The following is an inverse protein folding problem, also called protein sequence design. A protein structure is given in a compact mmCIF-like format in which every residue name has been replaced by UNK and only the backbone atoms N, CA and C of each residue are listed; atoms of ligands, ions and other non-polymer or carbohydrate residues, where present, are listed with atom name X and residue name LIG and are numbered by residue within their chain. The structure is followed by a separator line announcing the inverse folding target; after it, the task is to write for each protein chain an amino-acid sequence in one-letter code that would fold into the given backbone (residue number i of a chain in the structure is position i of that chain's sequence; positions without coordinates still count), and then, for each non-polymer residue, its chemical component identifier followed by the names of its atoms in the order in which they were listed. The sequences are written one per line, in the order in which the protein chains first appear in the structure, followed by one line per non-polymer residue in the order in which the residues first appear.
data_IF_704934591448
#
_entry.id   IF_704934591448
#
_cell.length_a   1.000
_cell.length_b   1.000
_cell.length_c   1.000
_cell.angle_alpha   90.00
_cell.angle_beta   90.00
_cell.angle_gamma   90.00
#
_symmetry.space_group_name_H-M   'P 1'
#
loop_
_entity.id
_entity.type
_entity.pdbx_description
1 polymer ?
#
# COMPACT_ATOMS: atom_id res chain seq x y z
N UNK A 1 -30.42 22.66 -54.85
CA UNK A 1 -29.11 22.87 -55.16
C UNK A 1 -28.79 22.02 -53.67
N UNK A 2 -29.00 20.94 -52.95
CA UNK A 2 -28.83 20.38 -52.20
C UNK A 2 -27.56 20.34 -51.25
N UNK A 3 -27.04 20.81 -50.41
CA UNK A 3 -26.04 20.51 -49.89
C UNK A 3 -25.51 19.45 -48.23
N UNK A 4 -24.99 18.53 -49.16
CA UNK A 4 -25.05 17.55 -48.15
C UNK A 4 -23.85 17.67 -47.29
N UNK A 5 -24.78 17.00 -46.13
CA UNK A 5 -23.70 16.57 -44.95
C UNK A 5 -21.97 16.33 -44.34
N UNK A 6 -22.41 17.33 -43.65
CA UNK A 6 -20.88 17.65 -42.77
C UNK A 6 -20.69 16.37 -42.01
N UNK A 7 -19.80 15.59 -42.11
CA UNK A 7 -19.58 14.73 -41.28
C UNK A 7 -18.83 15.24 -39.37
N UNK A 8 -19.50 14.90 -38.64
CA UNK A 8 -19.47 14.77 -37.38
C UNK A 8 -17.96 13.76 -37.02
N UNK A 9 -16.93 14.22 -37.13
CA UNK A 9 -15.59 13.19 -36.27
C UNK A 9 -16.08 13.03 -34.81
N UNK A 10 -16.92 12.74 -34.38
CA UNK A 10 -16.53 12.38 -33.38
C UNK A 10 -15.03 12.38 -32.84
N UNK A 11 -14.44 13.01 -32.47
CA UNK A 11 -13.69 12.03 -31.57
C UNK A 11 -14.38 11.54 -29.88
N UNK A 12 -13.62 10.63 -30.12
CA UNK A 12 -14.27 9.57 -28.48
C UNK A 12 -12.71 9.82 -28.23
N UNK A 13 -13.03 11.37 -27.35
CA UNK A 13 -11.96 11.27 -25.77
C UNK A 13 -12.19 10.13 -25.04
N UNK A 14 -11.79 8.67 -24.88
CA UNK A 14 -11.32 8.06 -24.10
C UNK A 14 -11.05 8.26 -23.00
N UNK A 15 -11.82 8.74 -21.64
CA UNK A 15 -10.95 8.71 -20.18
C UNK A 15 -9.81 7.88 -20.09
N UNK A 16 -8.67 8.14 -19.60
CA UNK A 16 -7.81 7.96 -19.58
C UNK A 16 -7.73 6.26 -18.41
N UNK A 17 -7.12 5.53 -18.95
CA UNK A 17 -7.34 4.33 -17.94
C UNK A 17 -6.52 4.82 -17.09
N UNK A 18 -6.84 4.71 -15.92
CA UNK A 18 -5.83 5.20 -14.45
C UNK A 18 -5.81 3.66 -14.46
N UNK A 19 -4.22 2.71 -14.34
CA UNK A 19 -3.76 1.42 -14.11
C UNK A 19 -3.56 1.90 -12.12
N UNK A 20 -4.08 0.80 -11.70
CA UNK A 20 -4.50 0.55 -10.16
C UNK A 20 -3.64 -0.88 -9.87
N UNK A 21 -2.84 -0.79 -8.83
CA UNK A 21 -1.85 -1.59 -8.03
C UNK A 21 -2.83 -2.30 -7.11
N UNK A 22 -2.88 -3.29 -6.98
CA UNK A 22 -3.20 -4.80 -5.57
C UNK A 22 -2.10 -4.22 -4.42
N UNK A 23 -2.60 -4.08 -3.30
CA UNK A 23 -1.71 -3.87 -2.25
C UNK A 23 -2.84 -4.25 -0.91
N UNK A 24 -2.23 -4.97 0.09
CA UNK A 24 -2.48 -5.40 1.13
C UNK A 24 -1.82 -4.48 2.28
N UNK A 25 -2.88 -3.45 3.09
CA UNK A 25 -2.81 -2.88 4.53
C UNK A 25 -3.04 -4.03 5.92
N UNK A 26 -2.54 -4.02 6.39
CA UNK A 26 -2.14 -5.10 7.96
C UNK A 26 -2.47 -4.44 9.16
N UNK A 27 -3.21 -4.73 9.84
CA UNK A 27 -3.84 -3.64 11.19
C UNK A 27 -4.41 -5.09 12.22
N UNK A 28 -4.04 -4.53 13.34
CA UNK A 28 -4.55 -5.31 14.73
C UNK A 28 -5.78 -4.88 14.49
N UNK A 29 -6.64 -6.01 15.08
CA UNK A 29 -8.29 -5.87 15.65
C UNK A 29 -8.64 -4.57 16.14
N UNK A 30 -7.81 -4.69 17.24
CA UNK A 30 -8.40 -3.04 18.31
C UNK A 30 -8.25 -1.74 17.24
N UNK A 31 -7.85 -1.76 15.95
CA UNK A 31 -7.93 -0.52 15.72
C UNK A 31 -8.61 -0.74 14.36
N UNK A 32 -9.40 -2.04 13.96
CA UNK A 32 -10.43 -2.03 12.82
C UNK A 32 -11.51 -1.22 13.12
N UNK A 33 -12.23 -1.31 14.49
CA UNK A 33 -13.40 -0.49 14.83
C UNK A 33 -13.57 0.64 14.34
N UNK A 34 -12.42 2.06 14.44
CA UNK A 34 -11.77 3.39 14.52
C UNK A 34 -11.36 3.40 13.18
N UNK A 35 -11.05 2.51 12.37
CA UNK A 35 -10.97 2.75 10.67
C UNK A 35 -12.26 3.04 9.88
N UNK A 36 -12.90 1.86 10.42
CA UNK A 36 -14.28 1.66 9.75
C UNK A 36 -15.04 2.63 10.47
N UNK A 37 -14.99 3.40 11.26
CA UNK A 37 -15.79 4.82 11.42
C UNK A 37 -15.34 5.75 10.89
N UNK A 38 -14.10 6.08 10.88
CA UNK A 38 -13.75 6.83 9.88
C UNK A 38 -13.61 6.62 8.50
N UNK A 39 -13.74 5.64 7.98
CA UNK A 39 -14.04 5.60 6.59
C UNK A 39 -12.33 5.48 5.79
N UNK A 40 -11.20 5.57 6.28
CA UNK A 40 -9.85 6.03 6.33
C UNK A 40 -8.88 5.29 6.26
N UNK A 41 -7.70 4.89 5.60
CA UNK A 41 -6.82 4.49 6.28
C UNK A 41 -5.89 5.23 6.56
N UNK A 42 -5.25 5.98 7.57
CA UNK A 42 -4.49 7.25 7.91
C UNK A 42 -2.85 7.18 7.78
N UNK A 43 -2.20 7.41 6.82
CA UNK A 43 -1.07 8.04 6.64
C UNK A 43 -0.55 8.65 8.33
N UNK A 44 0.76 7.65 8.81
CA UNK A 44 1.23 7.77 9.81
C UNK A 44 2.75 7.69 9.75
N UNK A 45 3.53 8.77 10.30
CA UNK A 45 4.44 8.59 10.56
C UNK A 45 5.19 8.56 12.34
N UNK A 46 6.48 8.05 12.46
CA UNK A 46 7.31 8.25 13.92
C UNK A 46 6.76 9.50 14.49
N UNK A 47 6.81 9.54 16.08
CA UNK A 47 6.29 10.21 17.07
C UNK A 47 6.85 11.70 16.65
N UNK A 48 8.26 12.13 16.44
CA UNK A 48 8.88 12.66 15.80
C UNK A 48 8.51 13.90 14.85
N UNK A 49 7.92 13.07 14.02
CA UNK A 49 7.62 13.86 12.26
C UNK A 49 8.42 13.85 11.65
N UNK A 50 10.06 12.98 11.80
CA UNK A 50 10.72 13.49 11.08
C UNK A 50 10.76 12.52 9.47
N UNK A 51 10.03 12.46 8.84
CA UNK A 51 9.32 11.77 8.09
C UNK A 51 8.55 11.68 7.39
N UNK A 52 7.83 11.57 5.63
CA UNK A 52 7.02 11.57 5.59
C UNK A 52 5.71 10.82 6.40
N UNK A 53 4.37 10.96 6.38
CA UNK A 53 3.35 10.44 6.57
C UNK A 53 2.91 9.51 5.61
N UNK A 54 3.17 8.23 6.00
CA UNK A 54 3.03 6.88 4.94
C UNK A 54 1.92 6.29 5.27
N UNK A 55 1.05 5.40 4.78
CA UNK A 55 0.45 4.20 4.50
C UNK A 55 1.02 2.94 4.22
N UNK A 56 1.29 2.13 5.11
CA UNK A 56 2.60 0.91 4.59
C UNK A 56 1.46 -0.43 4.35
N UNK A 57 2.16 -0.62 2.86
CA UNK A 57 1.32 -1.75 2.33
C UNK A 57 2.32 -2.74 1.87
N UNK A 58 1.63 -3.87 1.13
CA UNK A 58 2.48 -4.85 0.11
C UNK A 58 1.74 -5.23 -0.93
N UNK A 59 2.60 -5.53 -1.49
CA UNK A 59 2.38 -6.83 -2.86
C UNK A 59 2.09 -8.19 -2.38
N UNK A 60 2.32 -8.84 -1.28
CA UNK A 60 2.18 -9.82 -1.01
C UNK A 60 0.76 -9.86 0.31
N UNK A 61 -0.09 -11.42 0.13
CA UNK A 61 -0.88 -11.82 1.29
C UNK A 61 -0.82 -12.39 2.31
N UNK A 62 0.81 -12.64 2.46
CA UNK A 62 1.61 -13.38 3.59
C UNK A 62 1.97 -13.08 4.71
N UNK A 63 1.60 -13.17 6.02
CA UNK A 63 1.94 -11.93 7.12
C UNK A 63 3.11 -12.27 7.54
N UNK A 64 4.07 -13.34 7.04
CA UNK A 64 5.68 -13.14 7.63
C UNK A 64 6.40 -12.41 6.59
N UNK A 65 5.58 -11.67 5.35
CA UNK A 65 6.77 -10.40 4.43
C UNK A 65 6.79 -9.04 5.28
N UNK A 66 5.57 -8.95 6.35
CA UNK A 66 5.62 -7.64 7.28
C UNK A 66 7.03 -7.98 7.97
N UNK A 67 7.31 -6.44 8.36
CA UNK A 67 8.44 -6.39 8.88
C UNK A 67 8.30 -7.19 10.57
N UNK A 68 9.83 -7.85 11.31
CA UNK A 68 9.66 -8.84 11.91
C UNK A 68 8.28 -8.30 13.17
N UNK A 69 8.94 -7.31 13.68
CA UNK A 69 8.75 -6.34 15.09
C UNK A 69 7.26 -6.26 14.36
N UNK A 70 6.20 -6.30 13.71
CA UNK A 70 4.96 -5.58 13.41
C UNK A 70 4.29 -6.70 13.26
N UNK A 71 4.72 -8.27 12.89
CA UNK A 71 4.23 -9.27 12.46
C UNK A 71 2.92 -9.63 13.68
N UNK A 72 3.17 -9.62 14.99
CA UNK A 72 3.05 -9.95 16.22
C UNK A 72 0.66 -9.51 16.25
N UNK A 73 -0.01 -10.28 16.10
CA UNK A 73 -1.23 -9.36 16.40
C UNK A 73 -2.17 -8.49 14.62
N UNK A 74 -1.17 -8.57 14.12
CA UNK A 74 -1.74 -7.98 12.51
C UNK A 74 -2.64 -9.42 11.89
N UNK A 75 -3.76 -9.12 12.23
CA UNK A 75 -4.63 -10.76 11.76
C UNK A 75 -5.65 -9.94 10.73
N UNK A 76 -5.68 -8.22 11.14
CA UNK A 76 -7.17 -7.77 9.82
C UNK A 76 -6.37 -7.41 8.65
N UNK A 77 -6.26 -8.05 7.35
CA UNK A 77 -5.98 -7.26 6.42
C UNK A 77 -6.78 -6.89 5.39
N UNK A 78 -6.75 -5.56 5.25
CA UNK A 78 -7.16 -5.15 3.72
C UNK A 78 -6.86 -5.35 2.55
N UNK A 79 -7.11 -5.75 1.39
CA UNK A 79 -7.01 -5.37 -0.20
C UNK A 79 -7.49 -4.34 -0.45
N UNK A 80 -6.48 -3.73 -1.09
CA UNK A 80 -6.79 -2.06 -1.78
C UNK A 80 -6.46 -2.29 -3.20
N UNK A 81 -7.20 -1.07 -3.74
CA UNK A 81 -6.51 -0.73 -5.08
C UNK A 81 -6.41 0.86 -5.52
N UNK A 82 -4.91 0.78 -5.67
CA UNK A 82 -4.31 2.48 -5.83
C UNK A 82 -4.19 2.73 -6.96
N UNK A 83 -4.23 3.77 -7.78
CA UNK A 83 -3.77 4.56 -8.93
C UNK A 83 -2.21 4.17 -8.49
N UNK A 84 -1.33 3.46 -9.80
CA UNK A 84 -0.28 3.01 -9.58
C UNK A 84 1.00 4.63 -9.78
N UNK A 85 0.87 5.38 -10.12
CA UNK A 85 1.16 7.09 -9.34
C UNK A 85 1.06 7.26 -8.26
N UNK A 86 0.47 6.68 -7.15
CA UNK A 86 0.54 7.22 -5.81
C UNK A 86 1.74 6.06 -5.32
N UNK A 87 1.96 4.67 -5.85
CA UNK A 87 2.41 3.31 -5.03
C UNK A 87 4.20 3.89 -5.27
N UNK A 88 4.81 3.54 -4.03
CA UNK A 88 6.00 3.76 -3.55
C UNK A 88 6.42 2.05 -3.37
N UNK A 89 7.44 1.43 -4.31
CA UNK A 89 8.32 0.69 -3.68
C UNK A 89 8.93 1.04 -2.79
N UNK A 90 8.96 0.33 -1.41
CA UNK A 90 9.89 0.70 -0.18
C UNK A 90 11.65 1.17 -0.26
N UNK A 91 12.05 0.23 -1.23
CA UNK A 91 13.44 0.81 -1.22
C UNK A 91 13.84 1.48 -2.35
N UNK A 92 12.97 2.21 -3.42
CA UNK A 92 13.32 3.72 -3.46
C UNK A 92 12.94 4.73 -3.09
N UNK A 93 11.61 4.59 -2.52
CA UNK A 93 11.44 6.00 -1.66
C UNK A 93 12.15 5.83 -0.45
N UNK A 94 12.89 5.00 0.68
CA UNK A 94 13.85 5.37 2.04
C UNK A 94 14.77 5.08 1.60
N UNK A 95 15.39 5.21 0.15
CA UNK A 95 16.41 5.80 -0.10
C UNK A 95 16.69 7.92 -0.71
N UNK A 96 15.05 7.65 -1.14
CA UNK A 96 14.85 9.25 -1.18
C UNK A 96 15.41 10.58 -0.13
N UNK A 97 16.26 11.19 -0.41
CA UNK A 97 16.83 12.44 0.60
C UNK A 97 15.44 12.96 1.60
N UNK A 98 15.92 12.88 2.98
CA UNK A 98 15.41 12.98 3.66
C UNK A 98 14.22 11.82 4.29
N UNK A 99 14.12 10.98 3.38
CA UNK A 99 12.81 9.79 3.99
C UNK A 99 13.28 9.16 5.13
N UNK A 100 14.20 8.36 4.96
CA UNK A 100 14.98 7.46 5.58
C UNK A 100 16.55 7.75 6.33
N UNK A 101 17.19 8.02 7.45
CA UNK A 101 18.34 7.74 8.01
C UNK A 101 18.81 6.63 7.48
N UNK A 102 20.36 7.15 7.13
CA UNK A 102 20.99 6.01 6.26
C UNK A 102 21.36 5.18 7.76
N UNK A 103 21.42 5.35 8.50
CA UNK A 103 21.76 4.27 9.47
C UNK A 103 21.17 3.43 10.14
N UNK A 104 19.86 3.92 9.50
CA UNK A 104 18.90 2.98 10.12
C UNK A 104 18.63 1.68 9.00
N UNK A 105 19.29 1.87 7.70
CA UNK A 105 18.69 1.34 6.56
C UNK A 105 18.79 0.01 6.92
N UNK A 106 19.56 -1.04 7.08
CA UNK A 106 19.79 -2.61 7.06
C UNK A 106 18.23 -3.01 8.48
N UNK A 107 18.29 -2.19 9.27
CA UNK A 107 17.21 -2.68 10.05
C UNK A 107 16.21 -2.58 9.80
N UNK A 108 15.78 -1.58 9.39
CA UNK A 108 14.47 -1.53 7.93
C UNK A 108 13.91 -1.88 7.00
N UNK A 109 15.26 -3.07 6.98
CA UNK A 109 15.16 -4.02 5.54
C UNK A 109 15.28 -3.23 4.15
N UNK A 110 15.86 -1.63 4.10
CA UNK A 110 16.49 -1.25 3.12
C UNK A 110 17.87 -1.71 2.76
N UNK A 111 17.71 -1.92 1.43
CA UNK A 111 18.97 -2.79 1.08
C UNK A 111 20.40 -1.31 0.94
N UNK A 112 21.64 -1.70 1.76
CA UNK A 112 22.41 -1.09 1.46
C UNK A 112 23.66 -1.42 0.60
N UNK A 113 23.09 -2.61 -0.11
CA UNK A 113 24.12 -3.04 -1.24
C UNK A 113 23.26 -3.91 -2.63
N UNK A 114 23.68 -4.44 -3.10
CA UNK A 114 23.56 -5.38 -4.47
C UNK A 114 22.53 -6.60 -3.84
N UNK A 115 21.85 -7.30 -4.36
CA UNK A 115 21.39 -8.65 -4.14
C UNK A 115 21.85 -9.73 -3.81
N UNK A 116 22.85 -9.92 -3.97
CA UNK A 116 24.14 -11.25 -3.86
C UNK A 116 24.84 -10.93 -3.07
N UNK A 117 24.75 -9.85 -2.09
CA UNK A 117 25.09 -9.64 -1.22
C UNK A 117 24.65 -10.21 0.29
N UNK A 118 25.61 -10.30 1.19
CA UNK A 118 24.60 -11.38 2.40
C UNK A 118 24.50 -10.21 3.08
N UNK A 119 24.95 -8.92 3.51
CA UNK A 119 24.25 -7.94 4.09
C UNK A 119 23.18 -7.24 3.10
N UNK A 120 22.81 -7.97 2.17
CA UNK A 120 21.86 -7.19 0.99
C UNK A 120 20.43 -6.39 1.91
N UNK A 121 20.10 -6.97 3.00
CA UNK A 121 18.66 -6.66 3.78
C UNK A 121 19.11 -7.24 5.16
N UNK A 122 18.42 -6.52 6.49
CA UNK A 122 18.45 -7.89 7.65
C UNK A 122 17.71 -9.07 7.16
N UNK A 123 18.17 -9.79 7.85
CA UNK A 123 17.30 -11.25 8.17
C UNK A 123 15.51 -11.35 8.60
N UNK A 124 15.73 -10.38 9.43
CA UNK A 124 14.44 -10.02 10.33
C UNK A 124 13.50 -9.63 9.08
N UNK A 125 13.80 -9.10 8.06
CA UNK A 125 12.87 -8.08 7.12
C UNK A 125 13.25 -8.46 5.71
N UNK A 126 13.44 -9.81 5.41
CA UNK A 126 13.32 -10.53 4.02
C UNK A 126 12.17 -10.08 3.18
N UNK A 127 11.30 -9.83 3.72
CA UNK A 127 10.04 -9.38 3.07
C UNK A 127 9.51 -7.91 2.67
N UNK A 128 10.66 -7.28 3.06
CA UNK A 128 11.03 -6.04 2.29
C UNK A 128 10.58 -5.84 0.92
N UNK A 129 11.23 -6.47 0.47
CA UNK A 129 10.90 -6.54 -1.30
C UNK A 129 9.43 -6.51 -1.42
N UNK A 130 8.40 -6.50 -0.99
CA UNK A 130 7.22 -6.68 -1.04
C UNK A 130 6.48 -5.42 -0.63
N UNK A 131 7.32 -4.27 0.15
CA UNK A 131 6.41 -3.56 1.11
C UNK A 131 6.40 -2.36 0.14
N UNK A 132 5.16 -1.15 -0.07
CA UNK A 132 4.69 0.12 -0.99
C UNK A 132 4.67 0.72 0.31
N UNK A 133 4.62 2.22 0.28
CA UNK A 133 4.77 3.33 1.34
C UNK A 133 3.42 4.05 0.11
N UNK A 134 2.47 4.94 0.83
CA UNK A 134 1.42 5.72 -0.18
C UNK A 134 1.27 6.92 0.87
N UNK A 135 1.99 8.01 0.18
CA UNK A 135 2.29 9.42 0.79
C UNK A 135 0.60 9.94 1.13
N UNK A 136 -0.53 9.41 1.51
CA UNK A 136 -1.39 9.97 1.30
C UNK A 136 -2.55 9.25 2.18
N UNK A 137 -3.96 9.67 2.73
CA UNK A 137 -4.78 8.72 3.46
C UNK A 137 -5.34 7.84 2.28
N UNK A 138 -5.89 6.82 2.07
CA UNK A 138 -6.80 5.34 1.37
C UNK A 138 -8.00 5.55 1.75
N UNK A 139 -9.11 6.32 1.24
CA UNK A 139 -10.39 6.23 1.73
C UNK A 139 -10.99 5.10 1.64
N UNK A 140 -12.44 4.78 1.66
CA UNK A 140 -12.88 3.56 1.30
C UNK A 140 -13.21 3.13 0.03
N UNK A 141 -13.21 4.17 -0.78
CA UNK A 141 -13.77 3.75 -2.27
C UNK A 141 -12.34 3.03 -3.17
N UNK A 142 -11.18 2.92 -2.44
CA UNK A 142 -9.88 1.73 -2.62
C UNK A 142 -9.75 1.12 -2.02
N UNK A 143 -10.73 0.96 -1.20
CA UNK A 143 -11.17 -1.10 -0.37
C UNK A 143 -11.49 -1.64 -1.53
N UNK A 144 -11.31 -2.74 -1.20
CA UNK A 144 -11.54 -4.06 -1.75
C UNK A 144 -12.25 -5.14 -0.94
N UNK A 145 -11.81 -5.18 -0.14
CA UNK A 145 -12.11 -6.28 1.21
C UNK A 145 -11.61 -5.66 2.02
N UNK A 146 -12.05 -6.44 3.58
CA UNK A 146 -11.13 -6.09 4.74
C UNK A 146 -11.19 -8.02 5.41
N UNK A 147 -10.76 -8.69 5.38
CA UNK A 147 -10.50 -10.29 6.24
C UNK A 147 -9.82 -10.14 7.39
N UNK A 148 -10.61 -11.02 8.35
CA UNK A 148 -9.56 -11.51 9.65
C UNK A 148 -8.70 -13.23 8.94
N UNK A 149 -7.30 -12.74 8.51
CA UNK A 149 -6.64 -13.56 8.31
C UNK A 149 -6.53 -15.09 8.72
N UNK A 150 -7.01 -14.90 10.12
CA UNK A 150 -6.83 -16.05 11.18
C UNK A 150 -7.76 -16.96 10.87
N UNK A 151 -8.86 -16.51 10.80
CA UNK A 151 -10.04 -17.10 10.87
C UNK A 151 -10.86 -16.92 9.25
N UNK A 152 -10.09 -16.89 8.34
CA UNK A 152 -10.48 -16.47 7.30
C UNK A 152 -12.03 -15.82 6.69
N UNK A 153 -12.61 -15.19 7.73
CA UNK A 153 -13.60 -14.13 7.72
C UNK A 153 -13.78 -12.91 6.98
N UNK A 154 -14.66 -13.00 6.24
CA UNK A 154 -14.77 -11.22 5.62
C UNK A 154 -15.63 -10.49 6.25
N UNK A 155 -14.96 -9.57 6.59
CA UNK A 155 -15.27 -8.25 7.33
C UNK A 155 -15.62 -7.59 6.72
N UNK A 156 -15.65 -6.90 5.57
CA UNK A 156 -15.86 -5.71 4.87
C UNK A 156 -16.08 -6.43 3.39
N UNK A 157 -16.73 -6.28 2.06
CA UNK A 157 -18.09 -5.84 2.31
C UNK A 157 -19.14 -6.20 2.82
N UNK A 158 -19.51 -5.61 3.57
CA UNK A 158 -20.91 -6.19 4.89
C UNK A 158 -22.28 -7.24 4.15
N UNK A 159 -22.03 -7.91 3.56
CA UNK A 159 -22.88 -8.44 2.09
C UNK A 159 -22.40 -10.02 2.83
N UNK A 160 -23.86 -10.59 3.06
CA UNK A 160 -23.61 -12.32 2.95
C UNK A 160 -23.00 -12.35 1.75
N UNK A 161 -21.99 -12.98 0.93
CA UNK A 161 -22.49 -14.46 -0.10
C UNK A 161 -23.11 -15.57 0.23
#
# INVERSE_FOLDING_TARGET
MDISRVRRVGVAYGEPVIRTRTLYHFTKPTCLEQILATGVLEARWSADDSAPKTVHTMDSTAPEDLPWSFREGRTIRFELRIPEADTHHWFVWAKKADHVPANVFRSLGVPVWTPDNPAFVSNQNLGSKHWYVIERQIPVAEWVEIVNIDTGTVIWPSGNR
#
